data_IF_093980797571
#
_entry.id   IF_093980797571
#
_cell.length_a   1.000
_cell.length_b   1.000
_cell.length_c   1.000
_cell.angle_alpha   90.00
_cell.angle_beta   90.00
_cell.angle_gamma   90.00
#
_symmetry.space_group_name_H-M   'P 1'
#
loop_
_entity.id
_entity.type
_entity.pdbx_description
1 polymer ?
#
# COMPACT_ATOMS: atom_id res chain seq x y z
N UNK A 1 -9.75 7.56 -12.50
CA UNK A 1 -9.73 8.32 -13.66
C UNK A 1 -9.75 9.82 -13.05
N UNK A 2 -8.93 10.16 -13.43
CA UNK A 2 -9.44 11.99 -12.83
C UNK A 2 -10.03 12.37 -13.45
N UNK A 3 -11.22 12.73 -13.11
CA UNK A 3 -12.19 13.92 -13.80
C UNK A 3 -13.10 15.15 -13.20
N UNK A 4 -12.21 15.60 -12.09
CA UNK A 4 -11.77 16.56 -11.62
C UNK A 4 -11.00 17.00 -10.53
N UNK A 5 -11.68 18.40 -9.62
CA UNK A 5 -10.39 18.70 -8.29
C UNK A 5 -11.36 19.22 -7.47
N UNK A 6 -11.28 19.07 -6.17
CA UNK A 6 -11.67 20.15 -5.08
C UNK A 6 -11.22 21.18 -5.28
N UNK A 7 -12.18 22.13 -4.86
CA UNK A 7 -11.80 23.54 -5.14
C UNK A 7 -11.89 24.21 -3.66
N UNK A 8 -13.04 24.09 -2.72
CA UNK A 8 -13.23 24.92 -2.12
C UNK A 8 -13.93 23.64 -1.00
N UNK A 9 -13.45 23.97 -0.05
CA UNK A 9 -13.83 22.86 1.94
C UNK A 9 -14.28 24.08 2.75
N UNK A 10 -15.73 23.92 2.97
CA UNK A 10 -16.78 24.94 3.93
C UNK A 10 -16.88 24.06 5.12
N UNK A 11 -16.85 25.02 6.37
CA UNK A 11 -17.49 24.56 7.18
C UNK A 11 -18.81 25.30 7.96
N UNK A 12 -19.75 24.65 8.24
CA UNK A 12 -21.11 25.72 7.59
C UNK A 12 -22.21 24.71 8.74
N UNK A 13 -23.25 25.88 9.53
CA UNK A 13 -24.40 24.91 10.14
C UNK A 13 -25.80 24.84 8.99
N UNK A 14 -26.22 23.86 9.21
CA UNK A 14 -27.78 23.69 8.75
C UNK A 14 -28.97 24.73 9.00
N UNK A 15 -29.38 25.19 8.77
CA UNK A 15 -30.85 26.47 8.69
C UNK A 15 -31.02 26.23 9.89
N UNK A 16 -31.46 25.10 11.11
CA UNK A 16 -31.97 24.87 12.12
C UNK A 16 -30.70 25.43 13.20
N UNK A 17 -29.74 25.21 13.06
CA UNK A 17 -28.13 25.50 13.94
C UNK A 17 -28.48 24.52 15.06
N UNK A 18 -28.85 23.29 14.11
CA UNK A 18 -28.36 21.76 14.88
C UNK A 18 -27.50 20.86 14.67
N UNK A 19 -26.98 21.35 13.82
CA UNK A 19 -25.53 20.08 12.80
C UNK A 19 -25.05 21.18 11.79
N UNK A 20 -23.79 20.79 11.64
CA UNK A 20 -22.49 21.30 11.15
C UNK A 20 -22.66 20.66 9.95
N UNK A 21 -22.85 21.25 8.77
CA UNK A 21 -22.43 20.90 7.12
C UNK A 21 -20.73 21.04 6.62
N UNK A 22 -20.76 20.39 5.88
CA UNK A 22 -19.39 20.26 5.31
C UNK A 22 -19.49 20.22 3.93
N UNK A 23 -19.95 21.59 3.09
CA UNK A 23 -19.64 21.44 1.87
C UNK A 23 -18.63 21.60 0.81
N UNK A 24 -18.55 20.56 0.15
CA UNK A 24 -17.54 20.18 -0.83
C UNK A 24 -17.57 20.68 -2.11
N UNK A 25 -16.79 21.76 -2.56
CA UNK A 25 -17.25 22.29 -3.83
C UNK A 25 -16.09 21.35 -5.12
N UNK A 26 -16.55 20.75 -5.91
CA UNK A 26 -15.57 20.02 -7.26
C UNK A 26 -16.14 21.06 -8.06
N UNK A 27 -14.64 20.92 -8.90
CA UNK A 27 -14.95 21.98 -10.50
C UNK A 27 -14.51 19.81 -11.43
N UNK A 28 -15.53 19.64 -11.83
CA UNK A 28 -15.44 18.65 -12.80
C UNK A 28 -14.53 19.27 -14.30
N UNK A 29 -13.85 18.48 -14.79
CA UNK A 29 -13.42 18.14 -16.02
C UNK A 29 -14.24 18.08 -17.32
N UNK A 30 -15.37 18.84 -17.77
CA UNK A 30 -16.58 18.32 -18.46
C UNK A 30 -16.03 18.98 -20.45
N UNK A 31 -15.67 18.57 -21.13
CA UNK A 31 -15.94 19.32 -22.41
C UNK A 31 -16.87 19.57 -22.76
N UNK A 32 -16.43 20.97 -23.83
CA UNK A 32 -16.99 21.81 -23.87
C UNK A 32 -17.73 21.81 -25.47
N UNK A 33 -17.62 20.68 -25.83
CA UNK A 33 -18.10 20.65 -27.61
C UNK A 33 -19.10 20.45 -27.55
N UNK A 34 -19.58 21.49 -28.26
CA UNK A 34 -21.40 21.90 -28.82
C UNK A 34 -22.32 20.81 -28.46
N UNK A 35 -23.16 20.78 -28.03
CA UNK A 35 -24.56 19.93 -27.87
C UNK A 35 -25.16 18.86 -27.07
N UNK A 36 -24.03 19.43 -25.67
CA UNK A 36 -24.88 18.83 -24.49
C UNK A 36 -26.32 19.16 -24.08
N UNK A 37 -27.34 18.11 -24.68
CA UNK A 37 -28.93 18.60 -23.97
C UNK A 37 -28.77 17.97 -22.78
N UNK A 38 -28.34 17.63 -22.07
CA UNK A 38 -27.93 17.14 -20.92
C UNK A 38 -26.88 17.62 -20.25
N UNK A 39 -26.90 17.98 -18.76
CA UNK A 39 -25.46 18.18 -18.48
C UNK A 39 -24.87 16.96 -17.35
N UNK A 40 -23.90 16.29 -17.88
CA UNK A 40 -23.29 15.41 -17.35
C UNK A 40 -23.04 14.97 -16.37
N UNK A 41 -23.05 15.62 -15.12
CA UNK A 41 -23.06 16.16 -13.96
C UNK A 41 -24.53 15.22 -13.28
N UNK A 42 -25.74 15.92 -14.05
CA UNK A 42 -26.65 15.38 -13.48
C UNK A 42 -27.04 14.12 -14.30
N UNK A 43 -26.88 13.84 -15.32
CA UNK A 43 -26.93 12.52 -15.62
C UNK A 43 -26.23 11.80 -14.81
N UNK A 44 -24.81 11.75 -14.15
CA UNK A 44 -24.22 10.88 -12.92
C UNK A 44 -25.27 10.75 -11.91
N UNK A 45 -25.69 11.55 -10.87
CA UNK A 45 -26.84 11.74 -10.00
C UNK A 45 -27.82 10.74 -10.27
N UNK A 46 -28.49 11.44 -11.60
CA UNK A 46 -29.81 10.44 -12.07
C UNK A 46 -29.26 8.81 -12.23
N UNK A 47 -28.55 8.57 -12.71
CA UNK A 47 -27.94 7.10 -12.98
C UNK A 47 -27.57 6.56 -11.71
N UNK A 48 -27.60 7.39 -10.23
CA UNK A 48 -27.33 7.01 -9.02
C UNK A 48 -25.88 6.91 -8.54
N UNK A 49 -24.89 7.37 -9.53
CA UNK A 49 -23.66 7.50 -8.70
C UNK A 49 -23.48 8.52 -7.46
N UNK A 50 -22.76 8.07 -6.62
CA UNK A 50 -22.86 9.02 -5.15
C UNK A 50 -21.34 9.29 -4.74
N UNK A 51 -20.78 10.26 -4.66
CA UNK A 51 -19.57 10.50 -4.14
C UNK A 51 -19.13 9.99 -2.64
N UNK A 52 -17.94 9.14 -3.01
CA UNK A 52 -17.46 8.34 -1.69
C UNK A 52 -16.19 9.14 -1.79
N UNK A 53 -15.99 9.20 0.00
CA UNK A 53 -15.11 9.84 0.33
C UNK A 53 -13.64 8.63 0.49
N UNK A 54 -12.86 9.04 0.82
CA UNK A 54 -11.77 7.79 0.45
C UNK A 54 -10.83 7.72 1.57
N UNK A 55 -10.42 6.90 2.01
CA UNK A 55 -9.53 7.14 3.37
C UNK A 55 -7.68 7.86 2.65
N UNK A 56 -7.82 8.61 3.32
CA UNK A 56 -6.19 9.40 2.78
C UNK A 56 -5.01 8.67 2.64
N UNK A 57 -4.29 8.43 1.34
CA UNK A 57 -3.29 7.85 1.29
C UNK A 57 -2.23 7.90 1.70
N UNK A 58 -1.56 6.96 2.36
CA UNK A 58 -0.38 6.88 3.44
C UNK A 58 0.95 7.80 3.04
N UNK A 59 0.99 7.74 2.12
CA UNK A 59 2.03 7.99 1.28
C UNK A 59 2.13 10.05 1.27
N UNK A 60 0.94 10.01 0.67
CA UNK A 60 0.35 11.47 0.00
C UNK A 60 -0.34 12.49 1.00
N UNK A 61 -0.95 11.69 2.26
CA UNK A 61 -1.97 12.18 3.04
C UNK A 61 -3.30 12.86 1.97
N UNK A 62 -3.05 12.27 1.26
CA UNK A 62 -4.52 13.21 0.41
C UNK A 62 -5.67 12.29 0.59
N UNK A 63 -6.63 12.67 0.31
CA UNK A 63 -8.01 12.20 0.06
C UNK A 63 -8.53 12.06 -0.64
N UNK A 64 -9.36 11.07 -1.93
CA UNK A 64 -9.30 11.26 -3.12
C UNK A 64 -11.55 10.97 -3.09
N UNK A 65 -12.25 11.69 -3.92
CA UNK A 65 -13.45 11.67 -3.98
C UNK A 65 -13.77 10.94 -5.00
N UNK A 66 -14.18 9.51 -4.83
CA UNK A 66 -14.73 8.93 -6.09
C UNK A 66 -16.26 9.20 -6.17
N UNK A 67 -16.52 8.65 -7.59
CA UNK A 67 -18.18 8.84 -7.51
C UNK A 67 -18.37 7.20 -8.16
N UNK A 68 -18.66 6.24 -7.23
CA UNK A 68 -19.31 5.01 -6.87
C UNK A 68 -20.94 5.00 -7.42
N UNK A 69 -21.30 3.48 -7.89
CA UNK A 69 -22.76 3.25 -8.23
C UNK A 69 -23.11 2.49 -7.02
N UNK A 70 -23.79 2.66 -6.25
CA UNK A 70 -24.14 1.90 -4.59
C UNK A 70 -24.93 0.54 -4.30
N UNK A 71 -24.94 -0.66 -4.61
CA UNK A 71 -25.78 -1.62 -4.05
C UNK A 71 -25.77 -2.08 -2.81
N UNK A 72 -27.13 -1.48 -1.97
CA UNK A 72 -28.24 -1.30 -2.96
C UNK A 72 -28.08 0.32 -3.21
N UNK A 73 -28.79 0.67 -3.85
CA UNK A 73 -29.20 2.02 -4.62
C UNK A 73 -29.58 2.94 -3.05
N UNK A 74 -29.11 4.49 -3.12
CA UNK A 74 -29.69 4.82 -1.29
C UNK A 74 -30.05 6.10 -2.29
N UNK A 75 -31.53 6.16 -1.55
CA UNK A 75 -32.06 7.71 -1.84
C UNK A 75 -31.77 9.02 -1.15
N UNK A 76 -31.49 10.04 -1.71
CA UNK A 76 -31.50 11.30 -0.89
C UNK A 76 -32.10 12.01 -0.77
N UNK A 77 -33.16 13.15 -0.03
CA UNK A 77 -33.89 13.82 0.32
C UNK A 77 -33.24 15.18 -0.07
N UNK A 78 -32.04 15.55 -0.63
CA UNK A 78 -31.11 17.01 -0.90
C UNK A 78 -30.41 16.47 -2.24
N UNK A 79 -31.21 17.20 -3.45
CA UNK A 79 -30.38 17.33 -4.74
C UNK A 79 -29.94 18.45 -5.02
N UNK A 80 -30.42 19.29 -4.10
CA UNK A 80 -28.71 20.92 -4.67
C UNK A 80 -28.68 21.59 -3.59
N UNK A 81 -27.44 22.36 -3.16
CA UNK A 81 -26.87 22.98 -2.45
C UNK A 81 -26.19 24.40 -3.10
N UNK A 82 -26.88 25.60 -2.40
CA UNK A 82 -26.73 27.44 -3.33
C UNK A 82 -26.96 26.65 -4.52
N UNK A 83 -27.51 26.42 -5.48
CA UNK A 83 -27.92 26.34 -6.44
C UNK A 83 -26.98 25.04 -7.28
N UNK A 84 -25.93 24.79 -6.88
CA UNK A 84 -25.47 23.51 -7.18
C UNK A 84 -26.11 22.18 -7.02
N UNK A 85 -25.87 20.98 -7.79
CA UNK A 85 -26.39 19.78 -8.04
C UNK A 85 -25.12 19.27 -7.25
N UNK A 86 -25.62 18.66 -5.92
CA UNK A 86 -25.07 17.36 -4.40
C UNK A 86 -25.03 16.29 -5.05
N UNK A 87 -24.06 15.87 -5.53
CA UNK A 87 -23.77 14.38 -5.49
C UNK A 87 -24.03 13.97 -4.06
N UNK A 88 -24.83 12.71 -3.84
CA UNK A 88 -25.19 12.13 -2.80
C UNK A 88 -23.67 11.39 -1.99
N UNK A 89 -23.72 11.75 -0.79
CA UNK A 89 -22.70 11.01 -0.04
C UNK A 89 -22.81 9.64 0.52
N UNK A 90 -21.76 8.83 0.22
CA UNK A 90 -21.57 7.41 0.77
C UNK A 90 -20.56 7.36 1.42
N UNK A 91 -20.49 7.02 3.13
CA UNK A 91 -19.38 6.76 3.74
C UNK A 91 -19.44 5.33 3.51
N UNK A 92 -18.38 4.33 2.74
CA UNK A 92 -18.36 3.42 2.94
C UNK A 92 -17.61 2.99 4.09
N UNK A 93 -18.53 2.33 5.02
CA UNK A 93 -17.47 1.46 6.21
C UNK A 93 -17.31 0.50 5.01
N UNK A 94 -16.23 0.01 4.60
CA UNK A 94 -14.87 -0.38 3.89
C UNK A 94 -14.92 -0.99 5.64
N UNK A 95 -14.94 -1.88 5.91
CA UNK A 95 -14.22 -2.58 6.88
C UNK A 95 -12.63 -2.57 7.07
N UNK A 96 -11.91 -1.51 7.94
CA UNK A 96 -10.64 -1.34 7.65
C UNK A 96 -9.75 -2.73 8.46
N UNK A 97 -9.88 -3.43 7.12
CA UNK A 97 -8.02 -3.60 7.33
C UNK A 97 -7.49 -2.54 7.91
N UNK A 98 -7.91 -2.11 9.17
CA UNK A 98 -7.16 -1.21 9.83
C UNK A 98 -5.97 -1.10 9.83
N UNK A 99 -4.71 0.18 9.66
CA UNK A 99 -3.64 -0.16 9.59
C UNK A 99 -3.16 -0.80 11.17
N UNK A 100 -3.51 -1.10 12.22
CA UNK A 100 -3.34 -1.80 12.67
C UNK A 100 -3.41 -3.61 12.36
N UNK A 101 -4.53 -4.07 11.28
CA UNK A 101 -4.38 -5.12 10.97
C UNK A 101 -3.44 -5.90 9.98
N UNK A 102 -3.38 -4.74 9.07
CA UNK A 102 -2.13 -4.72 7.69
C UNK A 102 -1.11 -4.82 8.63
N UNK A 103 -0.54 -4.10 9.70
CA UNK A 103 0.51 -3.83 10.20
C UNK A 103 0.70 -5.30 11.27
N UNK A 104 -0.26 -5.84 11.86
CA UNK A 104 0.12 -6.78 12.67
C UNK A 104 0.09 -8.01 11.84
N UNK A 105 -0.30 -7.87 10.59
CA UNK A 105 -0.26 -8.90 9.49
C UNK A 105 0.71 -8.90 9.15
N UNK A 106 1.57 -7.61 8.62
CA UNK A 106 3.07 -7.50 8.04
C UNK A 106 3.85 -8.29 9.45
N UNK A 107 3.72 -7.40 10.38
CA UNK A 107 4.58 -7.80 11.50
C UNK A 107 4.56 -9.65 11.88
N UNK A 108 3.79 -10.05 11.74
CA UNK A 108 3.22 -11.53 11.96
C UNK A 108 4.20 -12.28 10.67
N UNK A 109 4.12 -11.75 9.66
CA UNK A 109 4.83 -12.38 8.73
C UNK A 109 6.14 -12.14 8.56
N UNK A 110 6.87 -11.25 9.14
CA UNK A 110 8.10 -10.74 9.93
C UNK A 110 8.87 -11.93 10.58
N UNK A 111 7.45 -11.91 11.76
CA UNK A 111 8.24 -13.08 12.50
C UNK A 111 8.36 -14.35 12.02
N UNK A 112 7.26 -14.97 11.55
CA UNK A 112 7.06 -16.12 11.19
C UNK A 112 8.75 -16.38 10.29
N UNK A 113 9.18 -15.44 9.55
CA UNK A 113 10.19 -15.15 8.21
C UNK A 113 11.76 -15.39 9.66
N UNK A 114 11.40 -14.41 10.86
CA UNK A 114 12.24 -14.54 11.70
C UNK A 114 12.72 -15.65 12.43
N UNK A 115 11.82 -16.22 12.59
CA UNK A 115 11.92 -17.86 13.36
C UNK A 115 12.18 -18.96 12.32
N UNK A 116 11.92 -18.76 11.24
CA UNK A 116 12.30 -19.73 9.93
C UNK A 116 13.55 -19.86 9.82
N UNK A 117 14.17 -18.76 9.52
CA UNK A 117 15.44 -17.98 9.64
C UNK A 117 16.31 -18.17 11.13
N UNK A 118 15.85 -18.27 12.03
CA UNK A 118 16.61 -18.27 13.26
C UNK A 118 16.58 -19.89 13.37
N UNK A 119 15.73 -20.90 12.71
CA UNK A 119 15.53 -22.56 12.73
C UNK A 119 16.81 -23.03 12.74
N UNK A 120 16.86 -24.13 13.81
CA UNK A 120 18.61 -25.20 13.81
C UNK A 120 18.31 -25.45 12.42
N UNK A 121 17.54 -25.86 11.61
CA UNK A 121 17.44 -26.72 10.29
C UNK A 121 18.09 -25.65 9.00
N UNK A 122 17.88 -24.14 9.29
CA UNK A 122 18.71 -23.68 8.89
C UNK A 122 19.82 -22.99 9.01
N UNK A 123 20.28 -23.33 9.98
CA UNK A 123 21.59 -22.94 10.92
C UNK A 123 22.30 -23.56 10.21
N UNK A 124 21.95 -24.73 10.44
CA UNK A 124 22.76 -26.51 10.69
C UNK A 124 23.21 -26.74 8.57
N UNK A 125 22.22 -26.04 7.81
CA UNK A 125 22.60 -26.26 6.52
C UNK A 125 22.83 -25.07 6.08
N UNK A 126 23.49 -23.78 7.09
CA UNK A 126 24.16 -22.61 6.29
C UNK A 126 25.67 -23.02 7.18
N UNK A 127 25.93 -23.56 7.97
CA UNK A 127 27.11 -24.25 8.47
C UNK A 127 27.33 -25.31 7.71
N UNK A 128 26.79 -26.45 6.51
CA UNK A 128 27.24 -26.98 5.91
C UNK A 128 27.46 -26.38 4.65
N UNK A 129 27.06 -25.51 4.05
CA UNK A 129 27.26 -24.46 3.28
C UNK A 129 28.18 -23.62 3.67
N UNK A 130 29.07 -23.22 4.54
CA UNK A 130 29.97 -22.86 5.02
C UNK A 130 31.42 -24.19 4.74
N UNK A 131 31.42 -25.01 5.16
CA UNK A 131 31.90 -26.24 5.65
C UNK A 131 32.78 -26.76 4.01
N UNK A 132 31.44 -26.98 3.09
CA UNK A 132 31.78 -26.84 1.56
C UNK A 132 32.53 -25.50 0.92
N UNK A 133 32.24 -24.51 1.61
CA UNK A 133 32.96 -23.40 0.61
C UNK A 133 34.41 -23.42 1.59
N UNK A 134 34.66 -23.76 2.71
CA UNK A 134 35.62 -24.13 3.36
C UNK A 134 36.79 -25.08 2.74
N UNK A 135 35.65 -26.29 2.29
CA UNK A 135 37.06 -27.18 1.86
C UNK A 135 37.41 -27.11 0.22
N UNK A 136 36.48 -26.67 -0.35
CA UNK A 136 36.77 -26.00 -1.52
C UNK A 136 37.67 -25.01 -2.06
N UNK A 137 37.46 -23.87 -0.85
CA UNK A 137 38.70 -23.15 -0.48
C UNK A 137 40.11 -23.80 -0.64
N UNK A 138 39.98 -24.59 0.44
CA UNK A 138 41.08 -25.39 0.60
C UNK A 138 41.83 -26.33 -0.57
N UNK A 139 40.85 -27.00 -1.24
CA UNK A 139 40.85 -28.05 -2.45
C UNK A 139 41.73 -27.02 -3.43
N UNK A 140 40.83 -25.69 -3.96
CA UNK A 140 41.05 -25.11 -4.52
C UNK A 140 42.99 -24.72 -4.38
N UNK A 141 42.99 -24.24 -3.37
CA UNK A 141 44.52 -24.05 -2.85
C UNK A 141 45.40 -25.16 -3.26
N UNK A 142 45.21 -26.34 -2.62
CA UNK A 142 45.94 -27.27 -3.29
C UNK A 142 46.35 -27.76 -4.69
N UNK A 143 45.61 -27.39 -5.18
CA UNK A 143 45.89 -27.19 -6.63
C UNK A 143 46.49 -26.43 -7.24
N UNK A 144 47.57 -26.28 -7.16
CA UNK A 144 48.42 -25.50 -6.97
C UNK A 144 49.20 -24.93 -8.89
N UNK A 145 47.88 -24.56 -9.46
CA UNK A 145 47.49 -23.71 -10.73
C UNK A 145 46.42 -24.18 -11.46
N UNK A 146 46.04 -24.97 -11.48
CA UNK A 146 44.67 -25.68 -12.25
C UNK A 146 43.57 -25.57 -11.66
N UNK A 147 43.20 -24.95 -11.02
CA UNK A 147 41.06 -25.03 -10.41
C UNK A 147 40.52 -24.76 -11.37
N UNK A 148 39.82 -25.76 -11.80
CA UNK A 148 38.45 -25.87 -12.83
C UNK A 148 37.90 -24.48 -12.52
N UNK A 149 37.45 -23.67 -13.40
CA UNK A 149 36.65 -22.40 -13.08
C UNK A 149 35.58 -22.89 -12.47
N UNK A 150 34.48 -23.73 -13.05
CA UNK A 150 33.26 -24.69 -12.04
C UNK A 150 33.86 -24.16 -10.63
N UNK A 151 35.11 -24.81 -10.19
CA UNK A 151 35.03 -24.97 -8.55
C UNK A 151 35.15 -23.49 -7.90
N UNK A 152 35.74 -22.45 -9.22
CA UNK A 152 35.59 -21.26 -7.48
C UNK A 152 34.46 -20.18 -8.11
N UNK A 153 33.91 -20.62 -9.54
CA UNK A 153 32.47 -20.25 -9.40
C UNK A 153 31.09 -20.64 -8.06
N UNK A 154 31.48 -21.73 -8.11
CA UNK A 154 30.88 -22.80 -7.43
C UNK A 154 31.42 -22.52 -5.29
N UNK A 155 32.38 -22.06 -5.13
CA UNK A 155 32.48 -21.64 -3.79
C UNK A 155 32.20 -20.10 -3.66
N UNK A 156 32.53 -19.41 -4.91
CA UNK A 156 31.58 -17.76 -4.74
C UNK A 156 30.15 -18.00 -4.43
N UNK A 157 29.69 -19.05 -5.86
CA UNK A 157 28.24 -19.00 -5.21
C UNK A 157 27.79 -19.32 -3.61
N UNK A 158 28.35 -20.09 -2.87
CA UNK A 158 28.06 -20.59 -1.75
C UNK A 158 28.57 -19.85 -0.53
N UNK A 159 29.54 -18.77 -0.83
CA UNK A 159 29.78 -17.58 0.11
C UNK A 159 28.90 -16.63 -0.29
N UNK A 160 28.53 -16.30 -1.26
CA UNK A 160 26.79 -15.36 -1.91
C UNK A 160 25.84 -15.46 -1.21
N UNK A 161 25.60 -17.17 -1.33
CA UNK A 161 24.14 -18.04 -0.43
C UNK A 161 24.41 -17.26 1.00
N UNK A 162 25.72 -18.14 1.49
CA UNK A 162 25.75 -17.63 3.13
C UNK A 162 25.83 -15.92 3.32
N UNK A 163 26.46 -15.00 2.85
CA UNK A 163 26.30 -13.68 2.85
C UNK A 163 24.81 -13.08 2.73
N UNK A 164 23.90 -13.65 1.57
CA UNK A 164 22.96 -13.30 1.63
C UNK A 164 22.01 -13.71 2.83
N UNK A 165 21.55 -14.84 2.94
CA UNK A 165 21.56 -15.21 4.04
C UNK A 165 21.79 -14.41 5.37
N UNK A 166 23.13 -14.21 6.26
CA UNK A 166 23.44 -13.25 6.65
C UNK A 166 22.33 -11.77 6.80
N UNK A 167 23.00 -11.28 5.63
CA UNK A 167 21.73 -10.11 5.31
C UNK A 167 19.87 -10.10 5.56
N UNK A 168 20.01 -11.36 5.41
CA UNK A 168 18.49 -11.43 5.38
C UNK A 168 18.37 -11.62 7.19
N UNK A 169 19.06 -12.30 7.80
CA UNK A 169 19.08 -12.56 9.32
C UNK A 169 19.12 -11.32 9.65
N UNK A 170 20.08 -10.62 9.59
CA UNK A 170 20.49 -8.55 9.68
C UNK A 170 19.63 -7.96 9.94
N UNK A 171 18.43 -7.90 8.70
CA UNK A 171 17.52 -7.15 7.97
C UNK A 171 16.27 -7.87 9.21
N UNK A 172 16.14 -8.90 9.31
CA UNK A 172 14.67 -9.70 10.62
C UNK A 172 15.12 -9.07 11.87
N UNK A 173 16.19 -9.29 12.39
CA UNK A 173 16.40 -8.85 13.91
C UNK A 173 16.22 -7.04 13.77
N UNK A 174 16.39 -6.43 12.62
CA UNK A 174 16.73 -5.00 12.92
C UNK A 174 14.89 -4.85 12.55
N UNK A 175 14.39 -5.41 12.00
CA UNK A 175 12.80 -5.16 12.04
C UNK A 175 12.42 -5.74 13.20
N UNK A 176 12.70 -6.50 13.84
CA UNK A 176 11.85 -7.47 15.01
C UNK A 176 11.97 -6.46 15.85
N UNK A 177 13.17 -5.82 16.26
CA UNK A 177 13.72 -4.71 16.94
C UNK A 177 12.74 -3.19 17.22
N UNK A 178 12.65 -2.96 15.24
CA UNK A 178 12.02 -1.63 15.52
C UNK A 178 11.22 -2.06 14.09
N UNK A 179 9.63 -2.47 14.85
CA UNK A 179 8.90 -2.43 13.73
C UNK A 179 8.20 -1.45 13.08
N UNK A 180 8.56 -0.44 13.88
CA UNK A 180 8.04 1.06 13.35
C UNK A 180 9.16 1.71 12.07
N UNK A 181 10.38 1.16 11.74
CA UNK A 181 10.71 1.52 10.60
C UNK A 181 10.11 0.68 9.14
N UNK A 182 9.20 -0.14 9.46
CA UNK A 182 8.42 -0.51 8.05
C UNK A 182 7.31 0.29 7.28
N UNK A 183 7.05 1.74 8.28
CA UNK A 183 6.81 2.91 8.17
C UNK A 183 7.15 3.84 7.94
N UNK A 184 8.37 4.26 8.47
CA UNK A 184 9.28 5.42 7.74
C UNK A 184 10.05 5.08 6.63
N UNK A 185 10.75 3.76 6.52
CA UNK A 185 11.56 3.61 5.68
C UNK A 185 12.77 3.62 6.17
N UNK A 186 13.70 3.45 5.22
CA UNK A 186 15.37 3.58 5.57
C UNK A 186 15.76 5.25 5.68
N UNK A 187 16.17 5.93 7.00
CA UNK A 187 16.74 7.31 7.19
C UNK A 187 17.87 7.25 6.39
#
# INVERSE_FOLDING_TARGET
VKIGEVKVIEITENKEHSKVLIPVYVQFFVERTYGFSQDPIHLLIDNGYVANITKPNLLTGVAEIELIKPTPAVKYKQTYYRSYPVFPTHNSAEKYTSMEEAFEAAKKAFEDVSELVRSKEIQDTLEAIQKVSENLGQLASSLNQDVPSVVAYLNQSLKQITSAAYSTQNLTDYLSRYPESLLRGKR
#
